data_IF_473800483112
#
_entry.id   IF_473800483112
#
_cell.length_a   1.000
_cell.length_b   1.000
_cell.length_c   1.000
_cell.angle_alpha   90.00
_cell.angle_beta   90.00
_cell.angle_gamma   90.00
#
_symmetry.space_group_name_H-M   'P 1'
#
loop_
_entity.id
_entity.type
_entity.pdbx_description
1 polymer ?
#
# COMPACT_ATOMS: atom_id res chain seq x y z
N UNK A 1 7.43 -14.70 12.88
CA UNK A 1 8.09 -14.46 11.52
C UNK A 1 6.56 -13.25 10.91
N UNK A 2 7.23 -12.77 10.33
CA UNK A 2 6.32 -11.31 9.42
C UNK A 2 6.03 -12.51 8.08
N UNK A 3 4.47 -12.84 7.86
CA UNK A 3 4.58 -13.57 6.47
C UNK A 3 4.44 -12.42 5.39
N UNK A 4 5.32 -13.25 4.23
CA UNK A 4 4.68 -12.17 2.96
C UNK A 4 3.38 -12.42 2.60
N UNK A 5 2.96 -11.39 2.23
CA UNK A 5 1.11 -11.87 1.73
C UNK A 5 1.32 -10.68 0.20
N UNK A 6 0.22 -11.50 -0.66
CA UNK A 6 0.13 -11.19 -1.75
C UNK A 6 -1.21 -10.49 -1.52
N UNK A 7 -1.87 -9.68 -2.30
CA UNK A 7 -3.45 -8.99 -1.54
C UNK A 7 -3.49 -8.82 -3.53
N UNK A 8 -4.62 -8.84 -3.77
CA UNK A 8 -5.24 -8.18 -5.29
C UNK A 8 -7.16 -7.05 -4.86
N UNK A 9 -6.71 -5.93 -5.31
CA UNK A 9 -7.59 -5.50 -4.67
C UNK A 9 -7.92 -3.76 -5.76
N UNK A 10 -9.05 -3.11 -5.40
CA UNK A 10 -9.48 -2.14 -6.22
C UNK A 10 -8.70 -0.77 -5.11
N UNK A 11 -8.33 -0.18 -5.87
CA UNK A 11 -7.54 1.63 -4.63
C UNK A 11 -9.02 2.13 -5.17
N UNK A 12 -9.39 2.75 -3.75
CA UNK A 12 -10.71 3.15 -3.40
C UNK A 12 -10.62 4.67 -2.91
N UNK A 13 -9.03 4.85 -2.17
CA UNK A 13 -9.00 6.00 -1.62
C UNK A 13 -6.52 6.04 -1.75
N UNK A 14 -6.51 7.26 -2.23
CA UNK A 14 -5.30 7.70 -2.34
C UNK A 14 -4.53 9.07 -1.28
N UNK A 15 -3.46 8.93 -0.71
CA UNK A 15 -3.73 9.44 0.59
C UNK A 15 -2.23 9.62 0.64
N UNK A 16 -1.61 11.17 0.54
CA UNK A 16 0.10 11.27 0.57
C UNK A 16 0.23 11.73 1.93
N UNK A 17 1.50 11.26 2.24
CA UNK A 17 1.73 11.27 3.77
C UNK A 17 3.14 11.68 3.76
N UNK A 18 3.65 12.63 4.57
CA UNK A 18 5.47 12.39 5.47
C UNK A 18 5.82 11.64 6.58
N UNK A 19 6.51 11.31 6.10
CA UNK A 19 6.98 10.68 8.20
C UNK A 19 8.51 11.38 7.69
N UNK A 20 8.81 11.79 9.02
CA UNK A 20 10.35 12.54 9.72
C UNK A 20 10.75 11.18 10.47
N UNK A 21 11.75 10.75 9.85
CA UNK A 21 12.71 9.45 10.47
C UNK A 21 13.75 10.31 11.61
N UNK A 22 14.11 11.02 10.95
CA UNK A 22 15.18 11.91 11.53
C UNK A 22 15.14 13.22 11.51
N UNK A 23 15.94 14.59 12.03
CA UNK A 23 16.04 15.92 12.26
C UNK A 23 16.42 16.62 10.38
N UNK A 24 17.17 15.39 9.87
CA UNK A 24 17.67 15.73 8.28
C UNK A 24 16.95 15.06 7.41
N UNK A 25 16.24 14.04 8.00
CA UNK A 25 15.40 12.71 6.73
C UNK A 25 14.22 12.88 7.02
N UNK A 26 13.57 13.61 6.09
CA UNK A 26 11.76 13.26 6.09
C UNK A 26 11.75 12.27 4.32
N UNK A 27 10.91 11.37 4.83
CA UNK A 27 10.22 10.41 4.15
C UNK A 27 8.81 10.15 3.68
N UNK A 28 8.87 10.09 2.17
CA UNK A 28 7.84 10.68 1.40
C UNK A 28 6.96 9.11 1.31
N UNK A 29 5.81 8.64 1.32
CA UNK A 29 4.88 7.68 1.69
C UNK A 29 3.85 8.21 0.86
N UNK A 30 2.85 7.28 -0.10
CA UNK A 30 2.02 7.19 -0.70
C UNK A 30 0.98 5.52 0.17
N UNK A 31 0.20 6.16 0.47
CA UNK A 31 -0.95 5.36 1.58
C UNK A 31 -1.90 4.98 0.11
N UNK A 32 -1.92 3.93 -0.35
CA UNK A 32 -3.24 3.90 -0.71
C UNK A 32 -4.36 2.52 0.29
N UNK A 33 -5.14 2.84 -0.01
CA UNK A 33 -6.50 2.32 0.37
C UNK A 33 -7.26 1.22 -0.79
N UNK A 34 -6.54 -0.46 -0.60
CA UNK A 34 -7.70 -0.99 -1.25
C UNK A 34 -8.74 -1.88 -0.69
N UNK A 35 -9.65 -1.95 -1.67
CA UNK A 35 -10.73 -3.01 -1.11
C UNK A 35 -10.35 -4.43 -1.76
N UNK A 36 -10.69 -5.32 -0.92
CA UNK A 36 -10.21 -6.67 -1.31
C UNK A 36 -11.83 -7.67 -0.84
N UNK A 37 -12.51 -7.90 -1.28
CA UNK A 37 -13.48 -8.28 -1.11
C UNK A 37 -15.14 -7.49 -0.50
N UNK A 38 -15.05 -7.77 0.46
CA UNK A 38 -15.34 -7.07 1.93
C UNK A 38 -14.61 -6.17 2.93
N UNK A 39 -13.08 -6.30 2.65
CA UNK A 39 -12.31 -5.81 3.31
C UNK A 39 -11.52 -4.46 2.68
N UNK A 40 -10.92 -3.74 3.81
CA UNK A 40 -9.68 -2.79 3.31
C UNK A 40 -8.95 -2.99 3.87
N UNK A 41 -7.55 -2.50 3.13
CA UNK A 41 -6.31 -2.62 3.09
C UNK A 41 -5.84 -1.06 2.91
N UNK A 42 -4.85 -0.93 4.12
CA UNK A 42 -3.76 0.26 3.72
C UNK A 42 -1.97 -0.25 2.83
N UNK A 43 -2.25 0.06 2.17
CA UNK A 43 -0.60 -0.52 1.27
C UNK A 43 0.14 1.23 1.59
N UNK A 44 1.33 0.73 2.45
CA UNK A 44 2.19 2.31 1.92
C UNK A 44 3.48 1.80 0.87
N UNK A 45 2.90 2.43 0.27
CA UNK A 45 4.00 2.79 -0.97
C UNK A 45 5.23 3.69 -0.85
N UNK A 46 6.27 3.70 -0.59
CA UNK A 46 7.26 4.82 -0.90
C UNK A 46 7.40 5.64 -2.10
N UNK A 47 7.33 7.16 -2.17
CA UNK A 47 7.15 7.53 -3.12
C UNK A 47 8.40 7.48 -4.06
N UNK A 48 9.73 7.36 -2.98
CA UNK A 48 10.84 6.88 -4.23
C UNK A 48 11.08 5.54 -5.06
N UNK A 49 10.21 4.74 -4.60
CA UNK A 49 9.94 3.49 -5.35
C UNK A 49 8.96 3.80 -6.71
N UNK A 50 7.68 4.49 -6.22
CA UNK A 50 6.86 4.63 -7.27
C UNK A 50 7.14 4.05 -8.81
N UNK A 51 8.13 5.14 -9.27
CA UNK A 51 8.98 4.49 -10.34
C UNK A 51 9.30 3.21 -11.31
N UNK A 52 9.75 2.64 -10.13
CA UNK A 52 9.93 1.08 -10.10
C UNK A 52 9.28 0.41 -10.27
N UNK A 53 7.43 0.68 -10.34
CA UNK A 53 6.52 -0.11 -10.33
C UNK A 53 5.85 0.02 -11.65
N UNK A 54 6.70 1.23 -12.70
CA UNK A 54 6.23 1.26 -13.94
C UNK A 54 4.70 1.68 -13.73
N UNK A 55 3.87 2.52 -13.10
CA UNK A 55 3.17 2.86 -13.20
C UNK A 55 2.39 4.16 -11.97
N UNK A 56 1.87 4.80 -12.51
CA UNK A 56 1.27 5.75 -11.51
C UNK A 56 -0.27 5.06 -10.25
N UNK A 57 -0.35 4.68 -9.23
CA UNK A 57 -1.42 4.55 -8.86
C UNK A 57 -2.39 5.61 -8.99
N UNK A 58 -4.20 5.06 -8.97
CA UNK A 58 -5.01 5.82 -9.28
C UNK A 58 -5.95 5.52 -9.14
N UNK A 59 -6.98 6.23 -8.44
CA UNK A 59 -8.22 5.85 -7.65
C UNK A 59 -9.42 4.85 -8.82
N UNK A 60 -9.65 3.73 -8.59
CA UNK A 60 -10.23 2.75 -9.58
C UNK A 60 -9.58 1.84 -10.28
N UNK A 61 -8.35 1.32 -9.98
CA UNK A 61 -7.61 0.78 -10.56
C UNK A 61 -7.30 -0.64 -10.37
N UNK A 62 -7.42 -2.00 -10.35
CA UNK A 62 -7.41 -3.04 -9.90
C UNK A 62 -5.57 -3.02 -9.23
N UNK A 63 -5.29 -3.75 -8.60
CA UNK A 63 -3.71 -3.87 -8.32
C UNK A 63 -3.37 -5.45 -7.80
N UNK A 64 -2.40 -5.75 -7.99
CA UNK A 64 -2.01 -6.84 -7.22
C UNK A 64 -0.48 -6.23 -6.20
N UNK A 65 -0.29 -6.29 -5.06
CA UNK A 65 0.17 -6.20 -4.16
C UNK A 65 1.17 -7.53 -3.07
N UNK A 66 2.61 -7.37 -3.46
CA UNK A 66 2.82 -7.82 -2.44
C UNK A 66 3.99 -7.31 -1.42
N UNK A 67 3.51 -7.92 0.02
CA UNK A 67 3.97 -7.26 1.34
C UNK A 67 4.07 -7.49 2.48
N UNK A 68 4.60 -7.13 3.45
CA UNK A 68 4.40 -7.93 4.84
C UNK A 68 3.35 -7.27 5.52
N UNK A 69 2.25 -7.89 6.00
CA UNK A 69 1.01 -7.63 6.67
C UNK A 69 0.93 -7.30 7.79
N UNK A 70 0.83 -6.52 8.68
CA UNK A 70 0.74 -5.90 9.92
C UNK A 70 -0.52 -5.53 9.89
N UNK A 71 -1.13 -6.62 11.60
CA UNK A 71 -2.53 -6.20 11.69
C UNK A 71 -2.65 -5.22 12.30
N UNK A 72 -3.92 -5.23 12.67
CA UNK A 72 -4.56 -3.64 13.04
C UNK A 72 -4.40 -3.97 14.46
N UNK A 73 -3.95 -2.98 15.22
CA UNK A 73 -3.19 -2.68 16.32
C UNK A 73 -4.85 -2.71 17.58
N UNK A 74 -5.80 -2.11 17.14
CA UNK A 74 -6.74 -1.50 17.55
C UNK A 74 -7.98 -1.47 17.01
N UNK A 75 -8.16 -2.31 15.72
CA UNK A 75 -9.57 -2.44 14.77
C UNK A 75 -9.97 -1.27 13.98
N UNK A 76 -9.68 0.36 15.34
CA UNK A 76 -9.99 1.61 14.47
C UNK A 76 -9.15 1.61 12.98
N UNK A 77 -8.27 0.99 12.70
CA UNK A 77 -7.09 0.89 11.64
C UNK A 77 -7.16 -0.40 10.57
N UNK A 78 -7.55 0.24 9.48
CA UNK A 78 -7.27 -0.83 8.85
C UNK A 78 -5.72 -1.84 8.74
N UNK A 79 -5.97 -3.20 8.01
CA UNK A 79 -4.59 -3.91 7.97
C UNK A 79 -3.56 -3.05 7.51
N UNK A 80 -2.71 -3.45 7.49
CA UNK A 80 -1.73 -2.34 6.40
C UNK A 80 -0.78 -3.54 5.99
N UNK A 81 -0.37 -2.82 4.84
CA UNK A 81 0.83 -4.04 4.05
C UNK A 81 1.82 -2.91 4.00
N UNK A 82 3.10 -3.05 4.57
CA UNK A 82 4.56 -2.45 4.69
C UNK A 82 5.61 -3.28 3.70
N UNK A 83 6.90 -2.51 3.65
CA UNK A 83 7.65 -3.06 3.03
C UNK A 83 7.18 -3.79 1.47
N UNK A 84 6.71 -3.24 0.72
CA UNK A 84 6.02 -3.80 -0.83
C UNK A 84 7.41 -3.99 -1.39
N UNK A 85 7.39 -5.51 -2.12
CA UNK A 85 8.29 -5.79 -3.19
C UNK A 85 7.47 -6.09 -4.27
N UNK A 86 5.99 -6.19 -4.71
CA UNK A 86 5.58 -6.02 -6.16
C UNK A 86 4.25 -5.00 -5.72
N UNK A 87 4.27 -4.83 -6.97
CA UNK A 87 2.97 -3.64 -6.91
C UNK A 87 2.61 -3.29 -8.23
N UNK A 88 1.59 -3.57 -9.01
CA UNK A 88 1.42 -4.21 -10.30
C UNK A 88 -0.10 -3.92 -10.77
N UNK A 89 -0.25 -3.02 -11.46
CA UNK A 89 -1.84 -3.00 -12.20
C UNK A 89 -1.94 -4.71 -12.85
N UNK A 90 -2.88 -4.57 -12.72
CA UNK A 90 -4.03 -6.04 -13.02
C UNK A 90 -5.71 -5.55 -13.77
N UNK A 91 -5.65 -6.42 -14.57
CA UNK A 91 -7.35 -6.30 -14.51
C UNK A 91 -8.44 -6.52 -13.97
N UNK A 92 -9.45 -6.33 -13.84
CA UNK A 92 -10.12 -6.32 -12.96
C UNK A 92 -10.40 -8.52 -12.74
N UNK A 93 -10.89 -8.56 -11.63
CA UNK A 93 -10.64 -10.25 -11.75
C UNK A 93 -12.13 -10.44 -11.63
#
# INVERSE_FOLDING_TARGET
MSDLVTLEGKIVEIRDGEKKITRSYTYGYISLRIQVGFEYYSVLVNTSKLNQYGFLPRIGQWIRVKGRLFPSKNGFYDPSIKWVSELKHIERP
#
